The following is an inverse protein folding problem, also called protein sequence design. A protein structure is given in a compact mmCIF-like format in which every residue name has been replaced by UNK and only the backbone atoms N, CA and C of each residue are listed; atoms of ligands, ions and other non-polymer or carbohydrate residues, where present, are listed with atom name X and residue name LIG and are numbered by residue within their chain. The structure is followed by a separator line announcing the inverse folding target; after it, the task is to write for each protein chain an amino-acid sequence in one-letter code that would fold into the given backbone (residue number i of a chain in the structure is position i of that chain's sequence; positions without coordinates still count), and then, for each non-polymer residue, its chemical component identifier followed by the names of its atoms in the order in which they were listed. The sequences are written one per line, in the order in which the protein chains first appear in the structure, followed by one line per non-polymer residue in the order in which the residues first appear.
data_IF_839103053391
#
_entry.id   IF_839103053391
#
_cell.length_a   1.000
_cell.length_b   1.000
_cell.length_c   1.000
_cell.angle_alpha   90.00
_cell.angle_beta   90.00
_cell.angle_gamma   90.00
#
_symmetry.space_group_name_H-M   'P 1'
#
loop_
_entity.id
_entity.type
_entity.pdbx_description
1 polymer ?
#
# COMPACT_ATOMS: atom_id res chain seq x y z
N UNK A 1 2.81 -27.31 14.08
CA UNK A 1 1.29 -27.03 14.25
C UNK A 1 1.21 -26.72 15.25
N UNK A 2 1.05 -24.99 15.02
CA UNK A 2 0.22 -24.76 16.57
C UNK A 2 -1.02 -24.11 16.20
N UNK A 3 -1.82 -25.10 17.20
CA UNK A 3 -3.30 -24.58 17.70
C UNK A 3 -4.21 -23.23 16.73
N UNK A 4 -4.86 -23.70 15.81
CA UNK A 4 -5.84 -22.72 15.15
C UNK A 4 -5.43 -21.06 15.61
N UNK A 5 -4.74 -20.09 15.08
CA UNK A 5 -4.66 -19.21 15.53
C UNK A 5 -6.18 -18.31 14.65
N UNK A 6 -7.02 -18.13 16.11
CA UNK A 6 -8.41 -17.63 16.09
C UNK A 6 -7.76 -16.24 15.37
N UNK A 7 -8.64 -15.24 14.13
CA UNK A 7 -8.76 -13.76 13.80
C UNK A 7 -9.01 -12.96 15.28
N UNK A 8 -8.81 -12.01 15.77
CA UNK A 8 -8.80 -11.19 16.52
C UNK A 8 -10.29 -10.34 16.04
N UNK A 9 -10.96 -10.51 16.96
CA UNK A 9 -12.56 -10.14 16.77
C UNK A 9 -12.50 -8.55 17.09
N UNK A 10 -12.99 -7.21 16.95
CA UNK A 10 -13.06 -6.29 16.94
C UNK A 10 -14.48 -5.85 17.09
N UNK A 11 -14.78 -5.27 18.13
CA UNK A 11 -16.04 -5.30 18.44
C UNK A 11 -16.49 -3.58 18.44
N UNK A 12 -16.76 -3.47 17.62
CA UNK A 12 -17.04 -1.68 17.22
C UNK A 12 -18.69 -1.02 17.47
N UNK A 13 -19.06 -0.56 18.09
CA UNK A 13 -20.01 0.08 18.63
C UNK A 13 -19.94 2.20 18.72
N UNK A 14 -21.43 2.06 17.74
CA UNK A 14 -21.44 3.46 17.13
C UNK A 14 -22.98 4.02 17.84
N UNK A 15 -23.40 4.99 18.38
CA UNK A 15 -24.81 5.27 18.63
C UNK A 15 -25.53 4.91 17.18
N UNK A 16 -26.46 4.51 17.70
CA UNK A 16 -27.60 4.84 16.58
C UNK A 16 -28.17 5.96 16.11
N UNK A 17 -27.77 7.37 17.01
CA UNK A 17 -28.03 8.79 16.39
C UNK A 17 -26.46 9.20 15.53
N UNK A 18 -25.32 8.60 15.69
CA UNK A 18 -24.39 8.65 15.31
C UNK A 18 -24.27 8.05 13.70
N UNK A 19 -24.62 6.74 13.79
CA UNK A 19 -24.52 6.05 12.88
C UNK A 19 -25.20 6.34 11.71
N UNK A 20 -26.18 7.30 11.85
CA UNK A 20 -27.21 8.24 11.37
C UNK A 20 -26.44 9.07 9.94
N UNK A 21 -25.77 10.02 11.02
CA UNK A 21 -24.67 11.10 10.76
C UNK A 21 -23.67 10.34 9.80
N UNK A 22 -23.43 9.15 10.11
CA UNK A 22 -21.84 8.77 9.41
C UNK A 22 -22.81 8.47 7.83
N UNK A 23 -24.32 8.04 7.85
CA UNK A 23 -24.70 7.43 6.67
C UNK A 23 -24.87 8.50 5.87
N UNK A 24 -25.40 9.91 6.50
CA UNK A 24 -26.20 10.55 5.81
C UNK A 24 -25.44 11.27 4.28
N UNK A 25 -24.05 11.42 4.87
CA UNK A 25 -23.10 11.88 3.44
C UNK A 25 -21.50 10.98 3.74
N UNK A 26 -21.62 10.03 3.07
CA UNK A 26 -20.38 9.19 2.97
C UNK A 26 -19.27 9.63 2.80
N UNK A 27 -19.29 10.97 1.96
CA UNK A 27 -18.14 11.76 1.02
C UNK A 27 -17.82 12.38 2.53
N UNK A 28 -18.32 12.70 3.48
CA UNK A 28 -17.55 13.35 4.72
C UNK A 28 -16.58 13.36 5.48
N UNK A 29 -15.63 13.71 5.50
CA UNK A 29 -14.06 12.99 6.56
C UNK A 29 -14.46 13.27 7.78
N UNK A 30 -15.35 14.15 7.86
CA UNK A 30 -15.43 14.81 10.18
C UNK A 30 -15.54 13.20 10.84
N UNK A 31 -14.67 12.71 11.73
CA UNK A 31 -15.25 11.63 12.28
C UNK A 31 -16.04 11.77 13.37
N UNK A 32 -16.87 10.70 13.78
CA UNK A 32 -17.73 10.38 14.56
C UNK A 32 -17.43 9.81 16.10
N UNK A 33 -17.66 9.92 17.13
CA UNK A 33 -17.20 9.15 18.31
C UNK A 33 -17.76 7.48 18.16
N UNK A 34 -16.93 6.74 18.49
CA UNK A 34 -17.51 4.99 18.87
C UNK A 34 -16.34 4.50 19.81
N UNK A 35 -16.89 3.54 20.09
CA UNK A 35 -16.24 2.35 21.41
C UNK A 35 -15.98 1.56 20.61
N UNK A 36 -14.29 1.15 20.66
CA UNK A 36 -14.01 -0.12 19.97
C UNK A 36 -13.56 -1.35 21.09
N UNK A 37 -14.00 -2.50 21.24
CA UNK A 37 -13.66 -3.49 22.04
C UNK A 37 -12.37 -4.46 21.22
N UNK A 38 -11.32 -4.21 21.91
CA UNK A 38 -10.22 -5.57 21.45
C UNK A 38 -9.77 -6.06 22.48
N UNK A 39 -9.69 -7.38 22.19
CA UNK A 39 -9.31 -8.48 23.38
C UNK A 39 -9.59 -7.77 25.07
N UNK A 40 -10.33 -7.61 25.17
CA UNK A 40 -11.53 -7.52 26.22
C UNK A 40 -11.42 -5.46 26.55
N UNK A 41 -10.41 -5.23 26.23
CA UNK A 41 -10.03 -3.79 26.74
C UNK A 41 -10.81 -2.74 25.55
N UNK A 42 -11.52 -2.01 26.11
CA UNK A 42 -12.58 -0.75 25.57
C UNK A 42 -12.01 0.42 25.01
N UNK A 43 -11.60 0.84 23.97
CA UNK A 43 -11.04 1.99 23.68
C UNK A 43 -12.60 3.30 22.77
N UNK A 44 -12.27 4.07 23.87
CA UNK A 44 -12.84 5.27 22.98
C UNK A 44 -12.26 6.05 21.65
N UNK A 45 -12.66 6.06 21.17
CA UNK A 45 -12.11 6.09 19.55
C UNK A 45 -13.27 7.35 18.53
N UNK A 46 -12.55 7.73 17.92
CA UNK A 46 -13.32 8.82 16.36
C UNK A 46 -13.23 7.56 15.16
N UNK A 47 -14.29 7.89 14.66
CA UNK A 47 -14.26 6.72 13.39
C UNK A 47 -14.85 7.55 12.01
N UNK A 48 -14.16 7.78 11.24
CA UNK A 48 -14.46 8.18 9.73
C UNK A 48 -14.68 6.91 8.62
N UNK A 49 -15.19 6.79 7.53
CA UNK A 49 -15.02 6.43 6.38
C UNK A 49 -13.71 6.58 5.83
N UNK A 50 -13.07 5.64 4.90
CA UNK A 50 -11.92 6.12 4.25
C UNK A 50 -12.33 5.84 3.21
N UNK A 51 -10.83 6.30 2.45
CA UNK A 51 -11.32 6.01 0.81
C UNK A 51 -11.96 7.09 0.11
N UNK A 52 -11.70 6.75 -1.11
CA UNK A 52 -12.79 7.65 -2.59
C UNK A 52 -13.85 6.70 -2.98
N UNK A 53 -13.67 5.84 -3.80
CA UNK A 53 -14.77 4.97 -4.73
C UNK A 53 -15.10 3.75 -4.01
N UNK A 54 -14.31 2.86 -2.69
CA UNK A 54 -14.74 2.52 -1.52
C UNK A 54 -15.51 2.58 -0.78
N UNK A 55 -16.23 4.08 -0.95
CA UNK A 55 -17.05 4.23 -0.12
C UNK A 55 -18.50 3.68 -0.51
N UNK A 56 -18.74 3.82 -1.92
CA UNK A 56 -20.05 3.83 -2.40
C UNK A 56 -20.07 2.18 -2.16
N UNK A 57 -19.13 1.06 -2.30
CA UNK A 57 -19.63 -0.03 -1.72
C UNK A 57 -20.12 -0.76 -0.53
N UNK A 58 -20.90 -1.59 -0.60
CA UNK A 58 -22.06 -1.92 0.56
C UNK A 58 -21.22 -2.28 2.08
N UNK A 59 -20.13 -3.13 2.05
CA UNK A 59 -19.26 -3.35 2.90
C UNK A 59 -18.22 -2.24 3.21
N UNK A 60 -18.49 -1.32 4.29
CA UNK A 60 -17.57 0.19 4.47
C UNK A 60 -16.56 -0.04 4.86
N UNK A 61 -15.21 0.89 4.51
CA UNK A 61 -14.11 0.71 5.19
C UNK A 61 -13.97 1.94 6.09
N UNK A 62 -13.00 1.87 6.89
CA UNK A 62 -12.80 3.01 8.45
C UNK A 62 -11.64 3.17 8.28
N UNK A 63 -11.39 4.44 8.62
CA UNK A 63 -10.23 5.13 9.89
C UNK A 63 -10.58 5.14 10.92
N UNK A 64 -9.96 4.99 11.68
CA UNK A 64 -10.16 4.40 13.40
C UNK A 64 -9.06 5.47 13.98
N UNK A 65 -9.43 6.42 14.75
CA UNK A 65 -8.24 7.49 15.36
C UNK A 65 -8.62 7.31 17.32
N UNK A 66 -7.30 7.00 18.14
CA UNK A 66 -7.53 6.75 19.55
C UNK A 66 -7.79 7.99 20.03
N UNK A 67 -8.74 7.94 20.59
CA UNK A 67 -9.03 9.05 21.60
C UNK A 67 -8.77 8.80 23.11
N UNK A 68 -9.14 7.66 23.44
CA UNK A 68 -8.78 7.73 25.42
C UNK A 68 -8.29 5.66 24.76
N UNK A 69 -7.69 5.47 25.42
CA UNK A 69 -6.21 6.01 25.20
C UNK A 69 -5.71 6.74 23.70
N UNK A 70 -4.93 7.51 23.80
CA UNK A 70 -4.33 8.29 22.66
C UNK A 70 -3.83 7.05 21.72
N UNK A 71 -3.22 6.11 22.58
CA UNK A 71 -2.70 5.31 21.32
C UNK A 71 -2.56 3.67 21.69
N UNK A 72 -3.10 2.63 20.90
CA UNK A 72 -3.16 1.49 21.16
C UNK A 72 -2.14 1.01 20.25
N UNK A 73 -1.51 -0.41 20.54
CA UNK A 73 -0.46 -1.13 20.26
C UNK A 73 0.51 -0.09 19.58
N UNK A 74 0.90 1.14 19.97
CA UNK A 74 2.09 2.21 19.23
C UNK A 74 1.45 3.07 18.08
N UNK A 75 -0.08 2.53 18.30
CA UNK A 75 -0.45 3.35 16.87
C UNK A 75 -1.77 4.54 17.18
N UNK A 76 -1.35 5.96 16.62
CA UNK A 76 -2.64 6.36 17.43
C UNK A 76 -3.89 6.47 16.27
N UNK A 77 -3.44 6.15 15.08
CA UNK A 77 -4.56 5.89 13.71
C UNK A 77 -4.18 3.93 13.17
N UNK A 78 -5.05 3.46 12.82
CA UNK A 78 -5.30 2.15 12.31
C UNK A 78 -6.33 2.44 10.87
N UNK A 79 -6.05 1.32 9.83
CA UNK A 79 -6.75 1.54 8.91
C UNK A 79 -7.85 0.13 9.02
N UNK A 80 -8.88 -0.08 9.06
CA UNK A 80 -9.86 -1.36 8.65
C UNK A 80 -10.40 -1.73 7.39
N UNK A 81 -9.73 -1.85 6.38
CA UNK A 81 -10.30 -2.08 5.51
C UNK A 81 -11.16 -3.48 4.65
N UNK A 82 -12.31 -2.87 4.18
CA UNK A 82 -13.14 -4.38 3.65
C UNK A 82 -12.58 -5.13 2.71
N UNK A 83 -11.25 -4.49 1.89
CA UNK A 83 -11.00 -5.50 0.74
C UNK A 83 -11.80 -5.68 -0.30
N UNK A 84 -12.90 -5.01 -0.12
CA UNK A 84 -14.30 -5.54 -0.63
C UNK A 84 -13.97 -6.05 -2.71
N UNK A 85 -13.08 -5.68 -2.91
CA UNK A 85 -12.71 -5.48 -4.53
C UNK A 85 -11.86 -6.76 -4.60
N UNK A 86 -10.92 -7.20 -4.13
CA UNK A 86 -9.95 -8.05 -3.99
C UNK A 86 -11.13 -9.35 -3.58
N UNK A 87 -11.17 -10.37 -4.56
CA UNK A 87 -11.71 -11.65 -3.92
C UNK A 87 -11.38 -12.66 -3.32
N UNK A 88 -10.12 -12.44 -2.90
CA UNK A 88 -8.92 -13.41 -2.24
C UNK A 88 -9.08 -12.45 -0.58
N UNK A 89 -9.47 -11.29 -0.46
CA UNK A 89 -8.65 -10.08 0.98
C UNK A 89 -7.76 -10.31 1.33
N UNK A 90 -6.62 -10.75 0.56
CA UNK A 90 -5.34 -10.70 1.01
C UNK A 90 -4.48 -10.75 0.32
N UNK A 91 -4.46 -10.08 -1.22
CA UNK A 91 -3.66 -9.10 -1.85
C UNK A 91 -3.14 -8.19 -1.20
N UNK A 92 -3.71 -7.38 -0.80
CA UNK A 92 -3.07 -6.08 -0.08
C UNK A 92 -1.66 -6.66 0.90
N UNK A 93 -2.37 -7.49 1.86
CA UNK A 93 -0.94 -7.55 2.88
C UNK A 93 -0.32 -8.57 2.40
N UNK A 94 -0.54 -9.56 1.58
CA UNK A 94 0.69 -10.56 0.60
C UNK A 94 1.59 -9.26 0.31
N UNK A 95 1.03 -8.44 -0.52
CA UNK A 95 1.88 -7.11 -1.25
C UNK A 95 2.44 -6.20 -0.16
N UNK A 96 2.14 -5.94 1.04
CA UNK A 96 2.68 -5.23 1.53
C UNK A 96 4.09 -6.05 2.83
N UNK A 97 3.72 -7.38 2.84
CA UNK A 97 4.73 -7.78 3.11
C UNK A 97 5.93 -8.67 2.41
N UNK A 98 5.46 -8.76 1.24
CA UNK A 98 6.52 -8.97 0.08
C UNK A 98 7.30 -7.72 -0.34
N UNK A 99 6.78 -6.40 0.20
CA UNK A 99 7.64 -4.93 -0.01
C UNK A 99 8.40 -5.52 1.02
N UNK A 100 8.27 -5.28 2.47
CA UNK A 100 8.96 -5.65 3.89
C UNK A 100 10.41 -6.96 3.25
N UNK A 101 9.89 -7.55 2.58
CA UNK A 101 10.71 -9.04 2.93
C UNK A 101 11.99 -8.09 1.23
N UNK A 102 11.35 -7.35 0.89
CA UNK A 102 12.17 -6.52 -0.12
C UNK A 102 13.42 -5.79 0.10
N UNK A 103 13.23 -5.33 1.77
CA UNK A 103 13.93 -4.45 2.14
C UNK A 103 13.42 -2.90 2.39
N UNK A 104 12.03 -2.54 1.74
CA UNK A 104 11.25 -1.70 1.65
C UNK A 104 10.60 -1.33 2.88
N UNK A 105 10.44 -0.11 3.67
CA UNK A 105 9.67 0.48 4.41
C UNK A 105 7.86 0.23 3.85
N UNK A 106 7.31 -0.97 4.83
CA UNK A 106 6.28 -1.12 4.17
C UNK A 106 5.19 -1.21 5.70
N UNK A 107 4.00 -1.11 5.64
CA UNK A 107 2.51 -1.43 6.60
C UNK A 107 2.59 -2.62 6.66
N UNK A 108 3.10 -2.70 8.25
CA UNK A 108 2.16 -4.16 8.83
C UNK A 108 0.80 -3.77 8.86
N UNK A 109 0.31 -5.17 8.39
CA UNK A 109 -1.40 -5.28 8.20
C UNK A 109 -1.69 -6.89 8.95
N UNK A 110 -2.76 -6.83 9.53
CA UNK A 110 -3.43 -8.58 9.84
C UNK A 110 -4.55 -8.29 9.50
N UNK A 111 -5.29 -9.39 9.27
CA UNK A 111 -7.01 -9.62 9.35
C UNK A 111 -7.42 -9.92 10.79
N UNK A 112 -9.07 -9.56 10.71
CA UNK A 112 -9.04 -9.21 11.87
C UNK A 112 -11.06 -9.43 11.57
N UNK A 113 -11.68 -9.92 12.46
CA UNK A 113 -12.87 -10.39 12.38
C UNK A 113 -14.08 -8.96 12.94
N UNK A 114 -14.73 -7.93 12.09
CA UNK A 114 -15.27 -6.62 13.00
C UNK A 114 -16.55 -6.96 13.12
N UNK A 115 -17.21 -6.78 14.23
CA UNK A 115 -18.80 -6.73 14.39
C UNK A 115 -18.92 -5.11 14.66
N UNK A 116 -19.89 -4.98 14.41
CA UNK A 116 -20.91 -3.47 14.17
C UNK A 116 -21.51 -3.78 15.26
N UNK A 117 -21.63 -3.22 16.05
CA UNK A 117 -23.73 -2.92 17.16
C UNK A 117 -24.06 -4.65 17.04
N UNK A 118 -23.32 -5.25 17.58
CA UNK A 118 -23.67 -6.56 17.85
C UNK A 118 -23.62 -7.46 16.38
N UNK A 119 -23.80 -6.84 15.27
CA UNK A 119 -23.41 -7.84 13.96
C UNK A 119 -22.57 -8.06 13.64
N UNK A 120 -22.21 -8.88 12.56
CA UNK A 120 -20.90 -9.25 11.84
C UNK A 120 -21.14 -8.13 10.55
N UNK A 121 -20.15 -7.37 10.73
CA UNK A 121 -19.10 -6.91 9.23
C UNK A 121 -18.70 -7.73 8.59
N UNK A 122 -18.00 -8.91 9.16
CA UNK A 122 -17.14 -9.63 8.24
C UNK A 122 -15.34 -9.34 8.64
N UNK A 123 -15.06 -9.93 7.58
CA UNK A 123 -13.28 -10.00 7.76
C UNK A 123 -12.97 -8.76 6.88
N UNK A 124 -11.88 -8.05 8.05
CA UNK A 124 -11.12 -6.91 7.41
C UNK A 124 -9.74 -6.98 7.53
N UNK A 125 -9.02 -6.53 6.89
CA UNK A 125 -7.75 -6.03 7.30
C UNK A 125 -7.39 -4.66 8.04
N UNK A 126 -6.61 -4.99 9.12
CA UNK A 126 -6.31 -3.74 9.63
C UNK A 126 -4.81 -3.19 9.41
N UNK A 127 -4.85 -2.19 8.56
CA UNK A 127 -3.57 -1.75 7.88
C UNK A 127 -2.88 -0.72 9.19
N UNK A 128 -1.53 -0.56 9.38
CA UNK A 128 -0.47 0.37 10.35
C UNK A 128 -1.40 1.48 9.37
N UNK A 129 -1.45 2.90 10.46
CA UNK A 129 -1.04 4.30 9.54
C UNK A 129 0.60 4.59 9.73
N UNK A 130 0.80 5.45 8.13
CA UNK A 130 2.06 5.51 8.02
C UNK A 130 2.19 6.66 8.28
N UNK A 131 2.59 6.99 9.61
CA UNK A 131 3.08 8.28 10.42
C UNK A 131 3.58 8.62 11.61
N UNK A 132 3.84 9.30 12.60
CA UNK A 132 5.32 9.58 12.92
C UNK A 132 5.48 8.26 14.25
N UNK A 133 4.38 7.64 14.56
CA UNK A 133 4.67 6.29 15.07
C UNK A 133 5.19 5.12 14.67
N UNK A 134 4.43 4.96 13.18
CA UNK A 134 5.73 4.25 11.83
C UNK A 134 6.89 3.77 11.94
N UNK A 135 7.41 5.32 11.90
CA UNK A 135 8.85 5.48 12.06
C UNK A 135 8.93 5.01 13.44
N UNK A 136 8.83 5.86 14.58
CA UNK A 136 8.89 5.13 16.38
C UNK A 136 9.05 4.28 16.12
N UNK A 137 7.96 3.05 16.03
CA UNK A 137 8.05 1.88 15.86
C UNK A 137 9.29 0.74 15.64
N UNK A 138 10.17 1.06 14.49
CA UNK A 138 11.06 0.88 13.77
C UNK A 138 12.10 1.72 14.00
N UNK A 139 12.33 2.44 15.18
CA UNK A 139 13.57 3.15 15.74
C UNK A 139 14.40 3.99 14.27
N UNK A 140 13.31 4.14 13.82
CA UNK A 140 13.64 5.28 12.71
C UNK A 140 13.98 6.47 13.02
N UNK A 141 14.82 7.14 12.34
CA UNK A 141 15.18 8.45 12.18
C UNK A 141 13.91 9.56 12.21
N UNK A 142 13.40 10.23 12.60
CA UNK A 142 11.89 11.42 12.23
C UNK A 142 12.47 11.97 11.45
N UNK A 143 11.19 12.67 10.36
CA UNK A 143 11.44 12.57 9.03
C UNK A 143 9.63 13.80 8.69
N UNK A 144 9.81 14.23 7.64
CA UNK A 144 8.27 14.55 6.58
C UNK A 144 8.09 13.16 6.45
N UNK A 145 6.91 12.79 6.27
CA UNK A 145 5.70 12.47 5.49
C UNK A 145 4.85 12.51 4.54
N UNK A 146 4.58 12.45 3.05
CA UNK A 146 3.88 12.81 2.05
C UNK A 146 3.21 12.04 1.36
N UNK A 147 1.72 11.61 1.91
CA UNK A 147 0.59 10.71 0.91
C UNK A 147 0.64 10.91 -0.28
N UNK A 148 0.95 10.30 -1.74
CA UNK A 148 -0.02 10.49 -2.68
C UNK A 148 -1.09 10.53 -2.93
N UNK A 149 -1.66 11.38 -2.77
CA UNK A 149 -3.09 11.57 -3.26
C UNK A 149 -3.81 11.61 -4.34
N UNK A 150 -3.09 11.94 -5.32
CA UNK A 150 -3.83 12.30 -6.85
C UNK A 150 -2.45 12.33 -7.73
N UNK A 151 -3.04 12.16 -9.05
CA UNK A 151 -1.95 11.75 -10.10
C UNK A 151 -0.88 12.70 -10.38
N UNK A 152 -0.41 13.70 -10.02
CA UNK A 152 -0.08 14.82 -9.77
C UNK A 152 1.38 14.43 -8.98
N UNK A 153 1.33 13.17 -8.05
CA UNK A 153 2.13 12.66 -7.59
C UNK A 153 3.26 11.93 -8.33
N UNK A 154 3.32 12.74 -9.55
CA UNK A 154 3.89 11.52 -10.61
C UNK A 154 5.37 11.84 -10.82
N UNK A 155 6.31 12.58 -10.06
CA UNK A 155 7.60 12.98 -9.70
C UNK A 155 8.56 14.19 -10.94
N UNK A 156 6.83 14.74 -11.92
CA UNK A 156 7.09 15.12 -13.08
C UNK A 156 7.09 16.89 -12.77
N UNK A 157 7.63 17.50 -13.38
CA UNK A 157 7.39 19.06 -13.34
C UNK A 157 5.83 19.82 -13.66
N UNK A 158 5.07 18.17 -14.84
CA UNK A 158 3.75 18.69 -15.79
C UNK A 158 3.06 17.93 -14.94
N UNK A 159 1.68 18.32 -15.08
CA UNK A 159 0.13 17.74 -14.50
C UNK A 159 -0.14 16.59 -15.99
N UNK A 160 -0.44 15.03 -15.50
CA UNK A 160 -0.67 14.12 -16.36
C UNK A 160 -2.56 14.99 -16.89
N UNK A 161 -3.19 15.14 -16.07
CA UNK A 161 -4.43 15.31 -16.37
C UNK A 161 -4.39 16.39 -17.06
N UNK A 162 -4.11 17.72 -16.42
CA UNK A 162 -4.37 19.10 -16.86
C UNK A 162 -3.02 19.56 -18.46
N UNK A 163 -2.65 18.18 -18.73
CA UNK A 163 -1.38 18.14 -19.75
C UNK A 163 -0.28 19.95 -19.52
N UNK A 164 -0.35 20.44 -18.75
CA UNK A 164 0.47 21.49 -18.35
C UNK A 164 1.69 21.60 -17.39
N UNK A 165 2.18 22.63 -16.98
CA UNK A 165 3.16 22.63 -15.65
C UNK A 165 2.54 22.87 -14.98
N UNK A 166 2.79 22.13 -13.73
CA UNK A 166 2.41 22.44 -12.44
C UNK A 166 2.65 23.70 -12.03
N UNK A 167 1.65 24.35 -10.78
CA UNK A 167 1.37 25.73 -10.52
C UNK A 167 2.10 25.87 -8.90
N UNK A 168 2.57 24.60 -8.93
CA UNK A 168 3.00 23.77 -7.18
C UNK A 168 3.50 22.42 -7.70
N UNK A 169 4.86 22.51 -7.09
CA UNK A 169 5.56 20.64 -7.09
C UNK A 169 5.14 20.00 -5.98
N UNK A 170 4.49 20.57 -4.87
CA UNK A 170 3.94 19.97 -4.03
C UNK A 170 2.56 19.24 -4.34
N UNK A 171 1.53 19.46 -5.64
CA UNK A 171 0.57 19.23 -6.23
C UNK A 171 0.55 17.45 -6.43
N UNK A 172 -0.56 16.87 -6.23
CA UNK A 172 -0.56 15.28 -5.42
C UNK A 172 -0.32 14.75 -4.32
N UNK A 173 0.46 15.57 -3.30
CA UNK A 173 1.10 15.13 -2.60
C UNK A 173 0.24 15.53 -0.78
N UNK A 174 0.06 14.96 -0.32
CA UNK A 174 -0.27 14.88 1.60
C UNK A 174 0.35 15.13 2.45
N UNK A 175 1.03 16.46 3.25
CA UNK A 175 1.93 16.20 4.49
C UNK A 175 1.38 15.65 5.48
N UNK A 176 1.37 14.14 5.70
CA UNK A 176 1.08 13.62 6.89
C UNK A 176 1.59 13.72 7.80
N UNK A 177 2.95 14.44 7.54
CA UNK A 177 3.86 14.23 8.63
C UNK A 177 5.05 15.55 8.95
N UNK A 178 5.23 16.17 8.91
CA UNK A 178 6.42 17.78 9.28
C UNK A 178 5.67 18.86 9.30
N UNK A 179 6.33 19.91 8.97
CA UNK A 179 6.51 20.78 8.73
C UNK A 179 5.88 21.92 7.08
N UNK A 180 5.39 22.57 7.22
CA UNK A 180 5.57 23.64 5.45
C UNK A 180 6.85 24.22 5.16
N UNK A 181 8.12 23.84 5.74
CA UNK A 181 9.41 23.93 5.56
C UNK A 181 9.74 22.74 4.73
N UNK A 182 9.40 21.72 4.99
CA UNK A 182 9.74 20.11 4.14
C UNK A 182 8.93 19.87 2.86
N UNK A 183 8.03 20.97 2.25
CA UNK A 183 7.74 20.85 1.45
C UNK A 183 8.89 21.84 0.14
N UNK A 184 9.50 22.35 0.83
CA UNK A 184 10.46 23.05 -0.04
C UNK A 184 11.69 21.69 -0.05
N UNK A 185 12.10 20.70 0.21
CA UNK A 185 12.78 19.66 0.02
C UNK A 185 11.96 18.44 -1.08
N UNK A 186 10.65 18.46 -1.00
CA UNK A 186 9.85 17.68 -1.43
C UNK A 186 10.10 18.38 -3.06
N UNK A 187 9.66 19.52 -2.89
CA UNK A 187 9.88 20.30 -4.43
C UNK A 187 11.41 20.69 -5.07
N UNK A 188 12.43 20.80 -4.08
CA UNK A 188 13.65 20.46 -4.55
C UNK A 188 13.89 19.43 -5.01
N UNK A 189 13.73 18.19 -4.54
CA UNK A 189 13.63 16.83 -5.35
C UNK A 189 13.02 16.67 -6.30
N UNK A 190 12.11 17.20 -6.64
CA UNK A 190 11.28 16.93 -8.25
C UNK A 190 11.81 17.71 -9.22
N UNK A 191 11.89 19.20 -8.35
CA UNK A 191 12.77 19.71 -9.34
C UNK A 191 14.18 18.91 -9.89
N UNK A 192 15.00 18.73 -9.21
CA UNK A 192 16.15 17.96 -9.69
C UNK A 192 16.30 16.57 -10.44
N UNK A 193 14.83 16.23 -9.84
CA UNK A 193 14.31 15.12 -11.30
C UNK A 193 14.44 15.29 -12.63
N UNK A 194 13.91 16.66 -12.57
CA UNK A 194 13.88 16.77 -13.95
C UNK A 194 14.85 17.90 -14.59
N UNK A 195 15.61 18.69 -13.70
CA UNK A 195 16.41 20.03 -14.70
C UNK A 195 17.49 19.04 -14.68
N UNK A 196 18.37 18.34 -13.93
CA UNK A 196 19.73 17.98 -13.77
C UNK A 196 19.94 17.50 -15.51
N UNK A 197 20.95 17.64 -15.97
CA UNK A 197 21.34 16.90 -16.93
C UNK A 197 22.09 15.29 -16.64
N UNK A 198 22.12 14.94 -17.93
CA UNK A 198 22.36 12.85 -17.60
C UNK A 198 23.50 13.19 -16.51
N UNK A 199 24.79 13.85 -17.14
CA UNK A 199 25.96 13.72 -16.26
C UNK A 199 25.90 14.14 -14.59
N UNK A 200 24.35 15.15 -14.33
CA UNK A 200 24.36 15.94 -13.08
C UNK A 200 23.83 14.89 -12.69
N UNK A 201 23.17 14.11 -12.86
CA UNK A 201 21.86 13.37 -12.39
C UNK A 201 22.44 12.01 -11.92
N UNK A 202 23.40 10.84 -12.71
CA UNK A 202 23.94 10.04 -12.13
C UNK A 202 25.17 10.43 -10.69
N UNK A 203 25.71 11.77 -10.55
CA UNK A 203 26.72 12.22 -9.64
C UNK A 203 25.61 13.17 -8.97
N UNK A 204 24.22 13.49 -8.55
CA UNK A 204 23.58 14.00 -7.72
C UNK A 204 22.49 13.58 -7.15
N UNK A 205 21.47 12.55 -7.96
CA UNK A 205 20.70 12.35 -7.12
C UNK A 205 20.47 11.40 -5.91
N UNK A 206 21.90 10.56 -5.47
CA UNK A 206 21.81 10.10 -4.47
C UNK A 206 21.81 10.74 -2.77
N UNK A 207 21.67 12.18 -3.48
CA UNK A 207 22.11 13.45 -2.37
C UNK A 207 20.50 13.90 -1.76
N UNK A 208 19.27 13.31 -2.60
CA UNK A 208 18.00 13.23 -2.54
C UNK A 208 17.52 12.08 -2.12
N UNK A 209 17.49 10.83 -2.81
CA UNK A 209 16.87 9.84 -2.89
C UNK A 209 17.85 8.40 -2.25
N UNK A 210 17.45 7.49 -1.41
CA UNK A 210 17.97 6.36 -1.28
C UNK A 210 18.16 5.52 -2.91
N UNK A 211 18.77 5.23 -3.47
CA UNK A 211 18.55 4.20 -5.19
C UNK A 211 18.45 2.95 -4.84
N UNK A 212 19.01 2.47 -3.76
CA UNK A 212 18.78 1.38 -3.86
C UNK A 212 17.40 1.04 -3.25
N UNK A 213 16.65 1.54 -2.10
CA UNK A 213 15.83 1.16 -1.92
C UNK A 213 14.21 1.99 -2.26
N UNK A 214 14.76 2.64 -3.27
CA UNK A 214 13.71 3.19 -4.55
C UNK A 214 13.58 2.10 -5.50
N UNK A 215 14.94 1.40 -6.08
CA UNK A 215 14.78 0.43 -7.20
C UNK A 215 14.23 -0.95 -6.48
N UNK A 216 14.65 -1.12 -4.76
CA UNK A 216 13.75 -1.96 -4.72
C UNK A 216 12.06 -1.56 -4.50
N UNK A 217 11.75 -0.43 -4.35
CA UNK A 217 10.07 -0.46 -4.31
C UNK A 217 9.72 -0.41 -5.70
N UNK A 218 10.23 -0.37 -6.79
CA UNK A 218 9.68 0.06 -8.10
C UNK A 218 10.38 -1.88 -8.66
N UNK A 219 11.46 -2.80 -7.87
CA UNK A 219 11.26 -4.11 -8.44
C UNK A 219 9.54 -4.21 -7.86
N UNK A 220 9.39 -3.92 -6.30
CA UNK A 220 7.97 -4.56 -5.88
C UNK A 220 6.93 -4.30 -6.58
N UNK A 221 6.46 -3.29 -6.88
CA UNK A 221 5.41 -2.55 -7.97
C UNK A 221 5.76 -3.31 -9.48
N UNK A 222 6.66 -3.53 -10.10
CA UNK A 222 6.82 -4.45 -10.75
C UNK A 222 6.27 -6.10 -10.51
N UNK A 223 6.55 -6.77 -9.34
CA UNK A 223 6.06 -8.11 -9.36
C UNK A 223 4.80 -8.13 -8.73
N UNK A 224 4.27 -7.60 -7.99
CA UNK A 224 2.79 -7.28 -7.67
C UNK A 224 2.04 -6.42 -9.09
N UNK A 225 2.63 -5.71 -9.66
CA UNK A 225 1.96 -5.15 -10.75
C UNK A 225 0.59 -4.37 -10.61
N UNK A 226 0.82 -3.68 -9.48
CA UNK A 226 0.07 -2.33 -8.87
C UNK A 226 0.40 -1.44 -10.14
N UNK A 227 -0.58 -1.40 -11.08
CA UNK A 227 -0.49 -0.19 -12.43
C UNK A 227 -0.55 1.43 -11.86
N UNK A 228 -0.89 1.35 -10.50
CA UNK A 228 -1.48 3.23 -10.27
C UNK A 228 -0.31 3.25 -9.22
N UNK A 229 0.91 2.31 -9.00
CA UNK A 229 1.73 2.37 -7.95
C UNK A 229 2.56 3.01 -8.25
N UNK A 230 3.13 3.70 -9.40
CA UNK A 230 4.39 4.79 -9.79
C UNK A 230 4.00 6.16 -9.61
N UNK A 231 2.57 6.75 -9.68
CA UNK A 231 2.23 7.69 -9.65
C UNK A 231 1.07 7.76 -8.49
N UNK A 232 0.34 6.65 -7.69
CA UNK A 232 -0.48 7.07 -6.44
C UNK A 232 0.24 5.55 -5.54
N UNK A 233 -0.85 5.47 -4.82
CA UNK A 233 -0.61 4.13 -3.86
C UNK A 233 0.97 4.29 -3.14
N UNK A 234 1.16 5.38 -3.03
CA UNK A 234 2.56 5.06 -1.77
C UNK A 234 2.98 6.44 -0.86
N UNK A 235 3.39 6.80 -0.11
CA UNK A 235 3.85 7.59 0.91
C UNK A 235 5.69 7.51 0.64
N UNK A 236 6.02 9.24 0.46
CA UNK A 236 7.20 9.82 0.85
C UNK A 236 7.78 9.97 1.88
N UNK A 237 8.75 8.95 2.79
CA UNK A 237 9.52 9.23 3.52
C UNK A 237 10.58 10.17 3.50
N UNK A 238 11.37 11.14 4.13
CA UNK A 238 12.20 11.95 4.10
C UNK A 238 12.92 11.64 5.81
N UNK A 239 13.98 11.05 5.47
CA UNK A 239 14.87 10.57 6.80
C UNK A 239 15.65 11.96 6.73
N UNK A 240 15.22 12.61 8.43
CA UNK A 240 15.87 13.98 9.16
C UNK A 240 17.46 13.60 9.12
N UNK A 241 18.09 12.69 9.26
CA UNK A 241 19.51 11.88 9.26
C UNK A 241 20.09 12.03 8.71
N UNK A 242 19.52 10.88 7.12
CA UNK A 242 20.09 11.23 6.07
C UNK A 242 19.92 12.05 5.28
N UNK A 243 19.16 12.57 5.48
CA UNK A 243 18.50 14.21 4.29
C UNK A 243 17.46 13.05 2.86
N UNK A 244 17.91 11.71 2.90
CA UNK A 244 17.04 11.12 1.82
C UNK A 244 16.08 10.29 1.63
N UNK A 245 14.95 10.29 0.68
CA UNK A 245 13.61 10.33 0.43
C UNK A 245 13.43 8.80 -0.03
N UNK A 246 12.38 8.38 0.98
CA UNK A 246 12.04 6.46 0.61
C UNK A 246 10.68 6.43 0.30
N UNK A 247 10.85 5.42 -0.37
CA UNK A 247 9.09 5.13 -0.50
C UNK A 247 8.52 3.83 0.20
N UNK A 248 7.17 4.14 0.32
CA UNK A 248 6.46 2.99 1.13
C UNK A 248 4.97 3.06 0.78
N UNK A 249 4.86 1.78 -0.01
CA UNK A 249 3.56 1.18 -0.67
C UNK A 249 2.33 1.74 0.39
N UNK A 250 1.56 2.05 -0.38
CA UNK A 250 -0.01 2.17 0.38
C UNK A 250 -1.39 1.62 -0.92
N UNK A 251 -2.28 0.99 -0.26
CA UNK A 251 -2.99 0.33 -1.43
C UNK A 251 -3.03 -0.50 -2.69
N UNK A 252 -2.53 -1.85 -2.29
CA UNK A 252 -1.54 -2.87 -2.83
C UNK A 252 -2.64 -3.98 -3.29
N UNK A 253 -4.01 -3.87 -3.44
CA UNK A 253 -4.97 -4.63 -2.85
C UNK A 253 -5.25 -5.32 -4.77
N UNK A 254 -4.87 -4.56 -5.66
CA UNK A 254 -5.44 -4.25 -7.35
C UNK A 254 -3.58 -4.98 -7.71
N UNK A 255 -3.55 -6.29 -7.57
CA UNK A 255 -2.27 -6.77 -7.74
C UNK A 255 -2.21 -8.47 -7.81
N UNK A 256 -1.31 -9.16 -8.39
CA UNK A 256 -1.39 -10.31 -8.21
C UNK A 256 -2.67 -10.93 -8.80
N UNK A 257 -2.30 -10.50 -10.31
CA UNK A 257 -3.63 -11.31 -11.50
C UNK A 257 -4.42 -10.38 -11.40
N UNK A 258 -5.18 -9.24 -10.53
CA UNK A 258 -6.63 -8.74 -10.49
C UNK A 258 -6.34 -7.07 -10.57
N UNK A 259 -6.70 -6.70 -11.63
CA UNK A 259 -7.23 -4.71 -11.50
C UNK A 259 -7.76 -4.42 -10.65
N UNK A 260 -8.00 -2.99 -10.48
CA UNK A 260 -8.44 -2.32 -9.23
C UNK A 260 -9.87 -2.35 -9.76
N UNK A 261 -10.83 -3.46 -10.69
CA UNK A 261 -11.93 -3.58 -10.39
C UNK A 261 -12.31 -5.15 -10.08
N UNK A 262 -10.89 -5.39 -9.73
CA UNK A 262 -10.95 -7.44 -9.19
C UNK A 262 -11.16 -8.22 -10.77
N UNK A 263 -11.04 -7.86 -11.72
CA UNK A 263 -11.17 -8.28 -12.68
C UNK A 263 -9.73 -8.83 -13.29
N UNK A 264 -9.52 -10.24 -13.92
CA UNK A 264 -8.18 -10.80 -14.28
C UNK A 264 -7.37 -9.83 -14.81
N UNK A 265 -6.36 -9.94 -14.48
CA UNK A 265 -5.06 -8.60 -15.35
C UNK A 265 -3.89 -10.24 -16.40
N UNK A 266 -3.48 -9.62 -16.94
CA UNK A 266 -2.81 -10.17 -18.05
C UNK A 266 -1.17 -10.07 -17.00
N UNK A 267 0.10 -11.06 -17.31
CA UNK A 267 1.27 -11.40 -16.93
C UNK A 267 1.59 -9.62 -17.45
N UNK A 268 1.74 -8.87 -18.30
CA UNK A 268 2.64 -7.92 -18.70
C UNK A 268 1.74 -6.69 -18.59
N UNK A 269 0.50 -6.43 -17.76
CA UNK A 269 -0.28 -5.66 -17.49
C UNK A 269 0.52 -4.48 -16.61
N UNK A 270 2.31 -4.42 -16.06
CA UNK A 270 2.84 -3.94 -15.86
C UNK A 270 4.18 -3.55 -16.51
N UNK A 271 4.83 -2.72 -17.81
CA UNK A 271 5.55 -3.03 -18.47
C UNK A 271 7.01 -3.68 -17.37
N UNK A 272 8.09 -3.81 -17.82
CA UNK A 272 9.19 -4.39 -16.82
C UNK A 272 10.29 -3.41 -16.60
N UNK A 273 10.25 -2.15 -17.06
CA UNK A 273 11.03 -0.61 -16.98
C UNK A 273 9.97 0.33 -16.16
N UNK A 274 8.49 -0.20 -16.10
CA UNK A 274 7.52 0.53 -14.87
C UNK A 274 7.79 1.73 -15.66
N UNK A 275 6.70 2.84 -14.95
CA UNK A 275 6.74 4.65 -15.60
C UNK A 275 6.29 5.22 -14.17
N UNK A 276 6.62 6.60 -14.77
CA UNK A 276 7.09 7.99 -14.08
C UNK A 276 8.33 8.55 -14.24
N UNK A 277 8.89 9.59 -14.01
CA UNK A 277 9.92 10.36 -14.55
C UNK A 277 11.25 9.71 -13.68
N UNK A 278 11.27 9.66 -12.53
CA UNK A 278 12.05 9.49 -11.66
C UNK A 278 12.52 7.95 -12.12
N UNK A 279 11.86 6.91 -12.03
CA UNK A 279 12.22 5.55 -12.70
C UNK A 279 13.06 6.14 -14.36
N UNK A 280 12.19 6.61 -15.09
CA UNK A 280 12.91 6.96 -16.17
C UNK A 280 14.21 7.60 -16.57
N UNK A 281 14.43 8.45 -15.48
CA UNK A 281 15.82 8.81 -15.56
C UNK A 281 16.38 8.30 -14.84
N UNK A 282 16.57 7.45 -13.81
CA UNK A 282 17.48 6.39 -13.12
C UNK A 282 17.25 5.37 -14.02
N UNK A 283 17.01 4.62 -15.00
CA UNK A 283 16.91 3.55 -16.20
C UNK A 283 17.76 3.95 -17.28
N UNK A 284 17.49 5.24 -17.56
CA UNK A 284 18.73 5.68 -18.59
C UNK A 284 20.08 5.97 -18.14
N UNK A 285 20.48 6.02 -16.90
CA UNK A 285 22.07 5.43 -16.47
C UNK A 285 22.71 4.25 -16.31
N UNK A 286 23.21 3.82 -16.78
CA UNK A 286 23.33 2.43 -17.57
C UNK A 286 24.04 1.90 -15.54
N UNK A 287 24.64 2.65 -15.30
CA UNK A 287 25.14 1.86 -13.79
C UNK A 287 23.53 1.38 -12.70
N UNK A 288 22.69 2.33 -12.62
CA UNK A 288 21.14 2.28 -12.33
C UNK A 288 20.30 0.86 -12.71
N UNK A 289 20.46 1.29 -14.05
CA UNK A 289 20.38 0.59 -14.78
C UNK A 289 20.52 -1.63 -14.45
N UNK A 290 21.76 -1.35 -14.91
CA UNK A 290 22.36 -2.79 -14.60
C UNK A 290 21.86 -3.17 -12.81
N UNK A 291 21.95 -2.24 -11.91
CA UNK A 291 21.78 -2.71 -10.52
C UNK A 291 20.21 -3.47 -10.69
N UNK A 292 19.59 -2.69 -11.53
CA UNK A 292 17.83 -2.57 -11.40
C UNK A 292 18.10 -4.04 -11.79
N UNK A 293 18.07 -4.68 -13.42
CA UNK A 293 18.33 -5.44 -13.69
C UNK A 293 18.96 -7.00 -12.73
N UNK A 294 19.64 -6.44 -11.97
CA UNK A 294 20.18 -7.32 -11.36
C UNK A 294 19.52 -7.88 -9.80
N UNK A 295 18.94 -6.91 -9.31
CA UNK A 295 17.87 -6.91 -7.99
C UNK A 295 16.78 -7.87 -8.55
N UNK A 296 16.15 -7.38 -9.82
CA UNK A 296 15.17 -8.31 -10.68
C UNK A 296 15.35 -10.04 -10.72
N UNK A 297 16.39 -10.49 -11.05
CA UNK A 297 16.92 -11.84 -11.21
C UNK A 297 17.03 -12.24 -9.84
N UNK A 298 17.49 -11.48 -8.92
CA UNK A 298 17.82 -11.73 -7.50
C UNK A 298 16.40 -12.23 -6.65
N UNK A 299 15.41 -11.28 -7.01
CA UNK A 299 13.83 -11.18 -6.51
C UNK A 299 13.70 -12.48 -7.56
N UNK A 300 13.74 -12.83 -8.30
CA UNK A 300 13.41 -14.35 -9.44
C UNK A 300 13.71 -15.08 -8.87
N UNK A 301 14.46 -15.06 -8.81
CA UNK A 301 15.39 -16.52 -7.92
C UNK A 301 14.74 -17.04 -6.19
N UNK A 302 14.99 -16.03 -5.29
CA UNK A 302 14.56 -15.99 -4.24
C UNK A 302 13.25 -15.81 -3.55
N UNK A 303 12.14 -14.70 -3.80
CA UNK A 303 11.44 -13.94 -3.00
C UNK A 303 10.02 -14.33 -4.42
N UNK A 304 10.16 -13.88 -5.46
CA UNK A 304 9.10 -13.98 -6.35
C UNK A 304 8.77 -15.60 -6.92
N UNK A 305 8.88 -16.52 -6.10
CA UNK A 305 8.70 -18.05 -6.62
C UNK A 305 7.55 -18.88 -6.07
N UNK A 306 6.99 -19.17 -6.83
CA UNK A 306 5.94 -20.18 -6.36
C UNK A 306 6.16 -20.80 -4.69
N UNK A 307 7.32 -21.66 -4.59
CA UNK A 307 7.61 -22.46 -3.19
C UNK A 307 8.02 -21.27 -2.24
N UNK A 308 8.12 -19.77 -2.56
CA UNK A 308 7.85 -18.75 -1.20
C UNK A 308 6.92 -18.16 -1.29
N UNK A 309 6.07 -17.50 -2.23
CA UNK A 309 4.92 -16.77 -2.24
C UNK A 309 3.30 -17.83 -1.51
N UNK A 310 3.29 -18.70 -2.63
CA UNK A 310 2.86 -19.72 -2.26
C UNK A 310 2.09 -20.20 -1.12
N UNK A 311 3.09 -20.76 -0.32
CA UNK A 311 2.85 -21.08 1.41
C UNK A 311 2.05 -20.04 1.92
N UNK A 312 2.96 -18.40 1.88
CA UNK A 312 2.36 -17.31 2.66
C UNK A 312 0.56 -17.07 2.75
N UNK A 313 0.26 -17.19 0.85
CA UNK A 313 -0.82 -16.84 0.67
C UNK A 313 -1.75 -18.01 1.02
N UNK A 314 -1.31 -19.19 1.03
CA UNK A 314 -2.15 -20.80 1.51
C UNK A 314 -2.54 -19.93 3.56
N UNK A 315 -1.12 -20.00 3.87
CA UNK A 315 -1.52 -19.65 5.45
C UNK A 315 -2.44 -18.31 5.93
N UNK A 316 -2.43 -17.22 4.71
CA UNK A 316 -3.46 -16.21 4.76
C UNK A 316 -4.63 -16.58 4.34
N UNK A 317 -5.27 -17.61 3.47
CA UNK A 317 -6.57 -18.32 3.07
C UNK A 317 -6.67 -18.68 4.15
N UNK A 318 -6.41 -19.82 4.84
CA UNK A 318 -6.44 -20.77 6.11
C UNK A 318 -6.82 -20.16 6.88
N UNK A 319 -6.57 -19.47 7.06
CA UNK A 319 -6.67 -18.58 8.27
C UNK A 319 -8.23 -17.81 8.32
N UNK A 320 -8.13 -17.01 6.93
CA UNK A 320 -9.33 -16.22 7.07
C UNK A 320 -10.67 -17.03 6.28
N UNK A 321 -10.55 -18.14 5.99
CA UNK A 321 -11.69 -19.18 4.91
C UNK A 321 -13.11 -18.85 6.30
N UNK A 322 -12.51 -19.97 7.33
CA UNK A 322 -13.90 -20.28 8.25
C UNK A 322 -14.65 -18.73 8.35
N UNK A 323 -13.83 -18.02 8.60
CA UNK A 323 -14.42 -16.05 8.78
C UNK A 323 -14.93 -15.60 7.75
N UNK A 324 -14.43 -15.91 6.46
CA UNK A 324 -15.34 -15.46 5.16
C UNK A 324 -16.74 -16.20 5.00
N UNK A 325 -16.89 -17.66 5.53
CA UNK A 325 -18.19 -18.13 5.39
C UNK A 325 -18.78 -17.32 6.33
N UNK A 326 -18.78 -16.56 7.61
CA UNK A 326 -19.39 -16.26 8.41
C UNK A 326 -19.62 -14.38 7.87
N UNK A 327 -18.75 -14.34 6.97
CA UNK A 327 -18.84 -12.41 6.27
C UNK A 327 -20.25 -12.57 5.61
N UNK A 328 -21.34 -11.61 5.85
CA UNK A 328 -22.62 -11.39 5.10
C UNK A 328 -22.61 -10.92 3.85
N UNK A 329 -21.21 -10.76 3.26
CA UNK A 329 -20.75 -9.48 2.29
C UNK A 329 -20.33 -10.57 1.44
N UNK A 330 -19.65 -11.86 1.90
CA UNK A 330 -18.31 -12.44 1.19
C UNK A 330 -18.77 -13.96 0.80
N UNK A 331 -19.99 -14.64 1.54
CA UNK A 331 -19.63 -16.20 2.12
C UNK A 331 -20.66 -16.61 0.85
N UNK A 332 -21.04 -15.93 -0.26
CA UNK A 332 -21.67 -16.57 -1.18
C UNK A 332 -20.87 -16.43 -2.03
N UNK A 333 -19.95 -15.90 -2.52
CA UNK A 333 -18.84 -16.00 -3.43
C UNK A 333 -17.55 -16.59 -3.13
N UNK A 334 -17.63 -17.56 -2.04
CA UNK A 334 -16.61 -18.51 -1.19
C UNK A 334 -15.99 -19.19 -2.32
N UNK A 335 -16.53 -19.79 -3.39
CA UNK A 335 -15.96 -20.80 -4.47
C UNK A 335 -15.13 -20.12 -5.32
N UNK A 336 -15.11 -18.76 -5.16
CA UNK A 336 -14.59 -17.33 -5.96
C UNK A 336 -12.99 -17.59 -5.12
N UNK A 337 -13.27 -16.94 -3.74
CA UNK A 337 -12.05 -16.96 -2.50
C UNK A 337 -11.32 -18.25 -3.04
N UNK A 338 -11.64 -19.70 -2.65
CA UNK A 338 -10.90 -20.46 -2.98
C UNK A 338 -10.26 -21.00 -4.52
N UNK A 339 -10.78 -20.46 -5.71
CA UNK A 339 -9.89 -20.21 -6.85
C UNK A 339 -8.89 -19.27 -6.35
N UNK A 340 -8.65 -18.25 -5.60
CA UNK A 340 -7.66 -17.11 -5.94
C UNK A 340 -6.25 -17.64 -5.48
N UNK A 341 -5.95 -18.66 -4.70
CA UNK A 341 -4.62 -19.18 -4.96
C UNK A 341 -3.91 -20.00 -6.64
N UNK A 342 -5.17 -20.45 -7.10
CA UNK A 342 -4.49 -20.37 -8.03
C UNK A 342 -4.39 -19.48 -9.32
N UNK A 343 -5.15 -18.07 -9.25
CA UNK A 343 -5.19 -17.23 -9.65
C UNK A 343 -3.50 -15.93 -9.21
N UNK A 344 -3.54 -16.64 -7.88
CA UNK A 344 -1.80 -15.74 -7.56
C UNK A 344 -1.23 -17.24 -8.24
N UNK A 345 -0.97 -17.85 -8.19
CA UNK A 345 -0.17 -19.14 -8.47
C UNK A 345 0.54 -19.31 -9.91
N UNK A 346 -0.69 -18.60 -10.88
CA UNK A 346 -0.67 -18.48 -12.06
C UNK A 346 0.27 -17.36 -12.62
N UNK A 347 -0.48 -16.42 -11.70
CA UNK A 347 0.05 -14.94 -12.15
C UNK A 347 1.72 -14.88 -11.81
N UNK A 348 2.22 -15.72 -10.75
CA UNK A 348 3.66 -15.67 -10.52
C UNK A 348 4.17 -16.29 -11.21
N UNK A 349 3.96 -17.17 -12.14
CA UNK A 349 4.37 -17.88 -13.11
C UNK A 349 4.52 -17.25 -14.54
N UNK A 350 3.60 -16.96 -14.55
CA UNK A 350 3.19 -15.73 -15.99
C UNK A 350 4.14 -14.64 -15.98
N UNK A 351 3.87 -13.93 -14.66
CA UNK A 351 4.98 -12.80 -14.44
C UNK A 351 6.57 -13.02 -14.61
N UNK A 352 6.88 -14.22 -14.04
CA UNK A 352 8.27 -14.43 -14.35
C UNK A 352 8.66 -14.66 -15.53
N UNK A 353 7.82 -15.95 -16.51
CA UNK A 353 8.16 -15.74 -17.82
C UNK A 353 8.46 -14.44 -18.69
N UNK A 354 7.35 -13.49 -18.00
CA UNK A 354 7.41 -12.38 -19.17
C UNK A 354 8.90 -11.72 -18.83
N UNK A 355 8.81 -11.47 -17.27
CA UNK A 355 10.20 -10.54 -17.02
C UNK A 355 11.09 -11.19 -17.44
N UNK A 356 11.81 -12.72 -17.52
CA UNK A 356 12.85 -13.33 -17.68
C UNK A 356 13.34 -13.12 -19.13
N UNK A 357 11.94 -13.12 -20.22
CA UNK A 357 12.25 -13.18 -21.31
C UNK A 357 12.53 -11.32 -21.91
N UNK A 358 12.15 -10.18 -20.88
CA UNK A 358 12.14 -9.02 -21.36
C UNK A 358 13.55 -8.70 -20.54
N UNK A 359 14.41 -9.36 -19.69
CA UNK A 359 15.90 -9.31 -19.13
C UNK A 359 16.83 -9.88 -20.05
N UNK A 360 16.26 -11.26 -20.48
CA UNK A 360 17.35 -11.47 -21.81
C UNK A 360 17.53 -10.90 -22.87
N UNK A 361 16.67 -10.26 -23.66
CA UNK A 361 16.76 -9.43 -24.58
C UNK A 361 17.54 -7.72 -24.09
N UNK A 362 17.90 -7.38 -23.40
CA UNK A 362 18.57 -6.71 -23.02
C UNK A 362 20.08 -6.85 -22.39
N UNK A 363 20.47 -8.33 -22.36
CA UNK A 363 21.87 -8.78 -22.13
C UNK A 363 22.22 -9.00 -23.66
#
# INVERSE_FOLDING_TARGET
MDETALLPQYKLFIRPIDLRELKRDIWIDDPIPAQLTIEGKRLDIDIAYRGSHIRDLSKKSYQVSFYKPKTFRGSKHIHLNAEFKDPSLIRNKLSFDFFAELGVLSPESRHIFLIQNARAEGVYLEIESVDENFLKRRDLPKGSIFYAVDGDANFSLMSDLDKVTKRSLRLGYERKVGTPEDDYHLQEFIFNINTFSKSEFEKEIHKFVDIDKYLRWVAGVIFTSNYDGFVHNYALYRNSETRLFEIIPWDYDATWGRDVNGKMMESDYVPYDGFNTLTARLLYVDTFRKQYQLLLKEIMEQQFTVGHMIPKAEKLTELIRPYVLQDPYKKQDIDIFDQELSVITKYIEERRKYLSRKLAALS
#
